data_IF_841205571621
#
_entry.id   IF_841205571621
#
_cell.length_a   1.000
_cell.length_b   1.000
_cell.length_c   1.000
_cell.angle_alpha   90.00
_cell.angle_beta   90.00
_cell.angle_gamma   90.00
#
_symmetry.space_group_name_H-M   'P 1'
#
loop_
_entity.id
_entity.type
_entity.pdbx_description
1 polymer ?
#
# COMPACT_ATOMS: atom_id res chain seq x y z
N UNK A 1 -2.58 -14.09 -22.84
CA UNK A 1 -4.15 -13.72 -22.92
C UNK A 1 -4.05 -14.30 -24.25
N UNK A 2 -5.27 -15.45 -24.78
CA UNK A 2 -5.10 -15.96 -25.85
C UNK A 2 -7.08 -16.39 -26.16
N UNK A 3 -7.15 -15.98 -27.23
CA UNK A 3 -9.34 -15.87 -27.10
C UNK A 3 -9.87 -14.56 -27.70
N UNK A 4 -11.12 -14.40 -28.06
CA UNK A 4 -11.01 -13.17 -29.21
C UNK A 4 -11.59 -12.47 -27.42
N UNK A 5 -11.27 -11.09 -27.81
CA UNK A 5 -10.72 -10.25 -27.12
C UNK A 5 -11.58 -9.04 -27.66
N UNK A 6 -12.70 -8.09 -27.14
CA UNK A 6 -13.32 -6.99 -27.14
C UNK A 6 -13.17 -5.90 -26.67
N UNK A 7 -12.86 -4.52 -27.23
CA UNK A 7 -12.20 -3.44 -26.35
C UNK A 7 -13.99 -2.96 -25.41
N UNK A 8 -13.76 -2.72 -24.31
CA UNK A 8 -14.90 -2.01 -23.73
C UNK A 8 -14.42 -0.98 -23.62
N UNK A 9 -14.67 0.81 -24.00
CA UNK A 9 -14.25 1.61 -23.91
C UNK A 9 -15.94 2.65 -23.33
N UNK A 10 -15.30 2.81 -21.42
CA UNK A 10 -16.44 3.77 -21.17
C UNK A 10 -15.67 5.00 -20.51
N UNK A 11 -16.32 6.50 -21.46
CA UNK A 11 -15.97 7.47 -20.87
C UNK A 11 -16.35 7.95 -20.07
N UNK A 12 -17.95 7.64 -19.44
CA UNK A 12 -18.41 7.99 -18.09
C UNK A 12 -17.90 7.26 -16.90
N UNK A 13 -17.51 8.03 -15.71
CA UNK A 13 -17.38 7.15 -14.17
C UNK A 13 -18.46 7.75 -13.74
N UNK A 14 -19.43 6.72 -13.37
CA UNK A 14 -20.56 6.97 -12.91
C UNK A 14 -20.31 7.27 -11.25
N UNK A 15 -18.88 7.51 -10.77
CA UNK A 15 -18.24 7.54 -9.37
C UNK A 15 -17.32 9.18 -9.40
N UNK A 16 -17.64 9.68 -8.50
CA UNK A 16 -16.12 11.13 -8.34
C UNK A 16 -14.73 10.21 -7.77
N UNK A 17 -13.95 10.53 -8.77
CA UNK A 17 -12.83 10.53 -7.89
C UNK A 17 -11.83 11.68 -7.19
N UNK A 18 -11.22 11.11 -5.65
CA UNK A 18 -10.27 11.88 -4.95
C UNK A 18 -9.50 11.35 -5.01
N UNK A 19 -8.40 12.33 -5.48
CA UNK A 19 -7.09 11.35 -5.67
C UNK A 19 -6.51 12.44 -4.24
N UNK A 20 -5.54 11.37 -3.24
CA UNK A 20 -4.98 11.64 -2.06
C UNK A 20 -3.74 11.42 -2.28
N UNK A 21 -2.70 11.81 -1.63
CA UNK A 21 -1.68 11.83 -1.49
C UNK A 21 -1.26 11.66 0.30
N UNK A 22 -0.68 10.84 0.33
CA UNK A 22 -0.14 10.05 1.63
C UNK A 22 1.14 10.37 1.91
N UNK A 23 1.61 11.03 3.33
CA UNK A 23 2.83 11.22 4.00
C UNK A 23 2.83 10.56 5.39
N UNK A 24 3.29 10.26 5.58
CA UNK A 24 3.84 9.71 6.89
C UNK A 24 4.63 10.70 7.74
N UNK A 25 4.36 11.66 9.52
CA UNK A 25 4.97 12.14 10.20
C UNK A 25 5.28 11.77 11.18
N UNK A 26 6.51 11.69 11.66
CA UNK A 26 7.37 10.61 12.75
C UNK A 26 7.06 11.77 14.26
N UNK A 27 6.57 13.01 13.59
CA UNK A 27 6.56 14.20 15.33
C UNK A 27 5.04 13.72 16.03
N UNK A 28 3.77 13.62 14.96
CA UNK A 28 2.69 13.02 15.16
C UNK A 28 2.64 11.53 15.58
N UNK A 29 3.39 10.55 14.47
CA UNK A 29 3.38 9.04 15.04
C UNK A 29 1.85 8.81 13.52
N UNK A 30 1.55 9.81 12.68
CA UNK A 30 0.31 9.66 11.79
C UNK A 30 0.50 9.54 10.10
N UNK A 31 -0.33 8.76 9.69
CA UNK A 31 -0.69 9.50 7.98
C UNK A 31 -1.68 10.24 7.87
N UNK A 32 -1.09 11.46 7.50
CA UNK A 32 -1.70 12.66 6.70
C UNK A 32 -1.87 12.00 5.38
N UNK A 33 -3.31 12.43 4.86
CA UNK A 33 -3.76 12.37 3.59
C UNK A 33 -4.17 13.68 3.19
N UNK A 34 -3.78 14.17 2.13
CA UNK A 34 -3.71 15.76 1.34
C UNK A 34 -4.44 15.53 0.06
N UNK A 35 -5.57 16.09 -0.54
CA UNK A 35 -5.88 16.08 -1.96
C UNK A 35 -4.40 16.85 -2.49
N UNK A 36 -4.44 15.47 -3.93
CA UNK A 36 -3.52 15.93 -4.68
C UNK A 36 -3.92 16.98 -5.32
N UNK A 37 -5.36 17.91 -5.81
CA UNK A 37 -5.75 18.98 -6.14
C UNK A 37 -6.77 19.41 -5.35
N UNK A 38 -6.24 21.03 -5.37
CA UNK A 38 -7.56 22.15 -4.52
C UNK A 38 -7.52 22.74 -5.30
N UNK A 39 -9.34 23.34 -5.25
CA UNK A 39 -9.74 24.29 -6.20
C UNK A 39 -9.23 24.09 -7.90
N UNK A 40 -8.56 22.83 -8.46
CA UNK A 40 -8.76 22.70 -9.23
C UNK A 40 -7.59 22.73 -9.78
N UNK A 41 -6.04 22.66 -9.14
CA UNK A 41 -4.90 23.15 -9.30
C UNK A 41 -4.18 22.15 -8.23
N UNK A 42 -2.94 21.60 -8.69
CA UNK A 42 -2.58 20.72 -7.90
C UNK A 42 -1.53 20.84 -6.29
N UNK A 43 -2.15 20.40 -5.60
CA UNK A 43 -2.06 21.08 -4.68
C UNK A 43 -0.25 20.73 -3.91
N UNK A 44 0.47 22.54 -3.75
CA UNK A 44 1.75 22.84 -3.45
C UNK A 44 2.42 21.82 -2.39
N UNK A 45 1.59 21.63 -1.32
CA UNK A 45 2.40 21.38 -0.20
C UNK A 45 2.50 19.51 -0.49
N UNK A 46 1.57 19.28 -1.23
CA UNK A 46 1.75 17.65 -1.84
C UNK A 46 3.03 17.50 -2.66
N UNK A 47 2.96 18.41 -3.82
CA UNK A 47 4.19 18.49 -4.54
C UNK A 47 5.49 18.67 -3.78
N UNK A 48 5.93 19.23 -2.63
CA UNK A 48 7.19 19.92 -1.89
C UNK A 48 7.68 18.57 -1.47
N UNK A 49 6.51 17.59 -0.85
CA UNK A 49 6.64 16.49 0.46
C UNK A 49 7.15 15.69 -0.57
N UNK A 50 6.58 15.20 -1.86
CA UNK A 50 6.89 14.37 -2.73
C UNK A 50 8.57 14.24 -3.48
N UNK A 51 8.74 15.63 -3.95
CA UNK A 51 9.72 15.81 -4.18
C UNK A 51 11.16 15.82 -3.24
N UNK A 52 10.45 16.46 -1.73
CA UNK A 52 11.68 15.82 -0.41
C UNK A 52 11.91 14.46 -0.36
N UNK A 53 10.88 13.28 -0.29
CA UNK A 53 10.99 12.17 -0.36
C UNK A 53 11.51 11.60 -1.49
N UNK A 54 11.81 12.04 -2.74
CA UNK A 54 12.75 11.30 -3.88
C UNK A 54 14.22 12.24 -3.44
N UNK A 55 14.15 13.03 -2.96
CA UNK A 55 15.34 13.42 -2.62
C UNK A 55 16.13 12.62 -1.46
N UNK A 56 15.45 12.10 -0.36
CA UNK A 56 16.00 11.48 0.09
C UNK A 56 15.80 9.68 -0.02
N UNK A 57 15.17 9.63 -0.52
CA UNK A 57 15.35 7.78 -1.20
C UNK A 57 17.03 7.84 -2.39
N UNK A 58 17.03 9.28 -3.12
CA UNK A 58 18.37 9.42 -4.01
C UNK A 58 19.57 9.27 -2.82
N UNK A 59 19.80 10.30 -1.86
CA UNK A 59 20.63 10.03 -0.96
C UNK A 59 21.11 9.11 -0.03
N UNK A 60 19.95 8.21 0.53
CA UNK A 60 19.84 6.70 0.37
C UNK A 60 20.83 6.20 -0.24
N UNK A 61 20.16 6.12 -1.49
CA UNK A 61 20.74 4.82 -2.46
C UNK A 61 22.30 5.44 -3.20
N UNK A 62 22.68 6.91 -2.51
CA UNK A 62 24.54 7.24 -2.95
C UNK A 62 25.05 7.96 -2.31
N UNK A 63 25.11 7.93 -1.09
CA UNK A 63 25.94 7.82 -0.32
C UNK A 63 27.33 7.23 -0.13
N UNK A 64 28.54 7.57 -0.51
CA UNK A 64 29.75 8.21 0.07
C UNK A 64 29.66 9.43 0.97
N UNK A 65 30.20 8.90 2.22
CA UNK A 65 30.48 10.03 2.72
C UNK A 65 30.66 11.35 2.46
N UNK A 66 30.24 12.91 2.06
CA UNK A 66 30.93 14.06 2.02
C UNK A 66 30.91 14.52 3.26
N UNK A 67 31.73 15.74 3.57
CA UNK A 67 31.87 16.51 5.22
C UNK A 67 31.05 17.26 5.26
N UNK A 68 30.39 17.61 6.39
CA UNK A 68 29.89 18.68 6.87
C UNK A 68 29.60 20.10 6.02
N UNK A 69 28.21 20.57 5.56
CA UNK A 69 27.81 21.55 5.32
C UNK A 69 27.00 21.78 6.47
N UNK A 70 26.47 23.15 6.43
CA UNK A 70 26.44 23.88 7.55
C UNK A 70 24.38 23.86 8.13
N UNK A 71 23.82 22.99 8.79
CA UNK A 71 22.34 22.33 8.61
C UNK A 71 21.67 23.68 8.19
N UNK A 72 21.14 23.87 7.23
CA UNK A 72 19.99 25.01 6.53
C UNK A 72 19.03 24.18 7.45
N UNK A 73 17.81 25.65 8.24
CA UNK A 73 17.10 25.04 9.00
C UNK A 73 15.42 24.41 8.61
N UNK A 74 15.46 24.12 6.95
CA UNK A 74 14.18 23.71 6.52
C UNK A 74 14.78 21.76 6.60
N UNK A 75 16.30 21.49 7.14
CA UNK A 75 16.53 20.02 7.06
C UNK A 75 15.61 19.31 8.63
N UNK A 76 14.82 20.20 9.35
CA UNK A 76 14.54 19.73 10.43
C UNK A 76 13.12 18.84 10.28
N UNK A 77 12.42 19.45 8.97
CA UNK A 77 11.02 18.88 8.65
C UNK A 77 11.27 17.75 7.76
N UNK A 78 12.28 17.28 7.25
CA UNK A 78 12.73 16.54 6.01
C UNK A 78 12.97 15.17 6.79
N UNK A 79 13.44 15.08 8.06
CA UNK A 79 13.72 14.04 9.17
C UNK A 79 12.79 13.74 9.47
N UNK A 80 11.76 14.46 9.97
CA UNK A 80 9.97 13.72 10.36
C UNK A 80 8.95 12.99 9.28
N UNK A 81 9.56 13.76 8.15
CA UNK A 81 8.34 12.90 6.98
C UNK A 81 8.74 11.39 6.66
N UNK A 82 8.16 10.72 6.32
CA UNK A 82 8.13 9.80 5.70
C UNK A 82 7.45 9.16 4.63
N UNK A 83 7.59 7.57 4.26
CA UNK A 83 6.41 7.04 3.23
C UNK A 83 6.07 5.97 4.03
N UNK A 84 4.39 6.33 4.63
CA UNK A 84 3.47 5.16 5.20
C UNK A 84 4.13 4.14 4.88
N UNK A 85 4.21 3.22 5.86
CA UNK A 85 4.35 1.62 5.51
C UNK A 85 2.51 0.95 5.14
N UNK A 86 2.75 -0.58 4.38
CA UNK A 86 0.90 -0.86 4.48
C UNK A 86 0.14 -0.95 5.56
N UNK A 87 0.64 -1.38 6.67
CA UNK A 87 -0.08 -1.67 7.73
C UNK A 87 -0.61 0.01 7.84
N UNK A 88 -0.22 1.00 8.63
CA UNK A 88 -0.06 2.17 8.70
C UNK A 88 -1.12 2.86 7.75
N UNK A 89 -1.21 2.53 6.24
CA UNK A 89 -1.87 2.96 5.38
C UNK A 89 -3.79 1.93 5.61
N UNK A 90 -3.48 1.31 6.06
CA UNK A 90 -4.55 -0.01 6.43
C UNK A 90 -5.36 0.90 7.66
N UNK A 91 -4.76 1.00 8.71
CA UNK A 91 -5.42 1.76 9.78
C UNK A 91 -5.96 3.29 9.59
N UNK A 92 -5.06 3.76 8.89
CA UNK A 92 -5.46 4.86 8.58
C UNK A 92 -6.42 5.32 7.85
N UNK A 93 -7.11 4.08 6.93
CA UNK A 93 -8.11 4.17 5.77
C UNK A 93 -9.34 3.44 6.86
N UNK A 94 -9.00 2.70 7.31
CA UNK A 94 -10.04 2.35 8.12
C UNK A 94 -10.81 3.01 9.35
N UNK A 95 -9.97 4.02 10.26
CA UNK A 95 -10.53 5.03 10.75
C UNK A 95 -11.14 6.30 9.86
N UNK A 96 -10.63 6.25 8.60
CA UNK A 96 -11.24 6.96 7.53
C UNK A 96 -12.68 6.60 7.24
N UNK A 97 -12.99 5.24 7.08
CA UNK A 97 -14.04 4.36 6.65
C UNK A 97 -13.80 4.46 5.14
N UNK A 98 -12.65 4.32 4.44
CA UNK A 98 -12.54 4.22 3.18
C UNK A 98 -11.90 2.89 2.36
N UNK A 99 -12.40 1.65 3.88
CA UNK A 99 -11.93 0.06 3.63
C UNK A 99 -13.21 -0.08 2.70
N UNK A 100 -13.35 -1.27 1.76
CA UNK A 100 -12.14 -1.74 1.53
C UNK A 100 -11.46 -1.01 0.23
N UNK A 101 -10.11 -1.45 0.69
CA UNK A 101 -9.17 -0.80 -0.40
C UNK A 101 -8.11 -1.59 -1.06
N UNK A 102 -7.74 -1.44 -2.85
CA UNK A 102 -7.30 -2.21 -3.48
C UNK A 102 -5.58 -1.62 -3.73
N UNK A 103 -4.45 -2.43 -3.28
CA UNK A 103 -3.42 -2.01 -3.00
C UNK A 103 -2.42 -2.25 -4.40
N UNK A 104 -2.22 -1.36 -5.35
CA UNK A 104 -1.41 -2.09 -6.31
C UNK A 104 -0.05 -1.98 -6.18
N UNK A 105 0.20 -3.53 -6.91
CA UNK A 105 1.84 -3.93 -6.91
C UNK A 105 2.40 -4.19 -8.29
N UNK A 106 3.24 -3.83 -8.80
CA UNK A 106 3.49 -3.94 -10.62
C UNK A 106 4.65 -4.88 -10.73
N UNK A 107 4.39 -5.78 -9.46
CA UNK A 107 5.16 -6.60 -9.51
C UNK A 107 4.84 -8.30 -8.89
N UNK A 108 4.90 -8.98 -9.69
CA UNK A 108 4.98 -10.72 -8.37
C UNK A 108 5.55 -11.27 -7.33
N UNK A 109 6.90 -11.04 -7.59
CA UNK A 109 7.24 -11.04 -6.25
C UNK A 109 7.31 -9.96 -5.45
N UNK A 110 6.93 -8.61 -6.06
CA UNK A 110 6.68 -7.82 -5.01
C UNK A 110 5.42 -8.09 -4.00
N UNK A 111 4.11 -8.70 -4.89
CA UNK A 111 2.94 -8.54 -4.12
C UNK A 111 3.41 -9.91 -3.24
N UNK A 112 4.24 -10.75 -3.49
CA UNK A 112 4.20 -11.88 -2.07
C UNK A 112 4.92 -10.99 -1.16
N UNK A 113 6.04 -10.11 -1.67
CA UNK A 113 7.00 -9.97 -0.33
C UNK A 113 5.68 -8.78 0.50
N UNK A 114 5.08 -8.25 -0.38
CA UNK A 114 3.79 -6.97 0.63
C UNK A 114 2.83 -7.93 1.34
N UNK A 115 1.97 -9.12 1.09
CA UNK A 115 1.51 -9.89 1.75
C UNK A 115 2.46 -10.45 3.16
N UNK A 116 3.53 -10.69 2.84
CA UNK A 116 4.30 -11.04 4.01
C UNK A 116 4.59 -10.04 5.24
N UNK A 117 5.12 -8.66 4.31
CA UNK A 117 5.28 -7.88 5.60
C UNK A 117 3.79 -6.99 6.00
N UNK A 118 2.49 -7.71 5.70
CA UNK A 118 1.69 -7.24 5.80
C UNK A 118 1.15 -8.40 7.10
N UNK A 119 1.80 -9.61 7.13
CA UNK A 119 1.41 -10.85 8.24
C UNK A 119 2.52 -10.27 9.40
N UNK A 120 3.81 -9.90 8.65
CA UNK A 120 4.77 -9.70 10.08
C UNK A 120 4.47 -8.42 10.21
N UNK A 121 3.64 -7.64 10.13
CA UNK A 121 3.43 -6.03 10.57
C UNK A 121 2.15 -6.12 11.51
N UNK A 122 1.57 -7.66 11.36
CA UNK A 122 0.88 -7.89 12.32
C UNK A 122 -0.73 -7.30 11.51
N UNK A 123 -1.04 -7.36 10.87
CA UNK A 123 -2.47 -6.81 10.22
C UNK A 123 -3.57 -7.63 10.26
N UNK A 124 -4.34 -7.44 11.29
CA UNK A 124 -5.74 -8.30 11.39
C UNK A 124 -6.97 -7.98 10.77
N UNK A 125 -7.54 -7.97 9.53
CA UNK A 125 -8.58 -7.56 8.77
C UNK A 125 -9.73 -8.43 9.16
N UNK A 126 -9.47 -9.49 10.26
CA UNK A 126 -11.20 -10.37 10.03
C UNK A 126 -10.80 -10.65 11.69
N UNK A 127 -12.26 -10.98 11.74
CA UNK A 127 -12.89 -11.40 13.06
C UNK A 127 -12.46 -13.47 13.33
N UNK A 128 -12.61 -14.06 14.23
CA UNK A 128 -12.48 -15.29 14.26
C UNK A 128 -13.55 -15.90 13.53
N UNK A 129 -14.87 -15.42 13.58
CA UNK A 129 -15.90 -16.24 12.49
C UNK A 129 -15.59 -15.94 11.40
N UNK A 130 -15.06 -14.15 11.40
CA UNK A 130 -15.15 -14.23 9.42
C UNK A 130 -13.69 -15.40 8.91
N UNK A 131 -12.98 -15.50 9.80
CA UNK A 131 -12.08 -16.36 9.54
C UNK A 131 -12.16 -17.93 9.10
N UNK A 132 -13.51 -18.51 9.88
CA UNK A 132 -13.60 -19.53 9.96
C UNK A 132 -14.59 -19.86 8.31
N UNK A 133 -15.44 -18.46 7.81
CA UNK A 133 -16.42 -18.77 6.74
C UNK A 133 -15.10 -18.63 6.05
N UNK A 134 -14.50 -17.97 5.98
CA UNK A 134 -12.94 -17.95 4.79
C UNK A 134 -12.72 -19.39 4.34
N UNK A 135 -12.41 -20.23 5.44
CA UNK A 135 -11.44 -21.24 5.51
C UNK A 135 -12.63 -22.18 5.00
N UNK A 136 -13.67 -22.39 4.97
CA UNK A 136 -14.90 -22.90 4.81
C UNK A 136 -15.44 -23.33 3.35
N UNK A 137 -14.67 -21.45 2.54
CA UNK A 137 -14.88 -21.25 1.50
C UNK A 137 -14.25 -21.98 0.90
N UNK A 138 -12.72 -21.82 1.34
CA UNK A 138 -11.53 -22.21 0.44
C UNK A 138 -11.24 -23.56 0.55
N UNK A 139 -11.76 -24.50 1.37
CA UNK A 139 -11.61 -25.87 1.37
C UNK A 139 -13.19 -26.21 0.54
N UNK A 140 -13.93 -25.82 0.30
CA UNK A 140 -15.07 -26.39 -0.57
C UNK A 140 -14.71 -26.05 -2.22
N UNK A 141 -13.92 -25.04 -2.35
CA UNK A 141 -13.71 -24.59 -3.73
C UNK A 141 -12.16 -25.12 -4.42
N UNK A 142 -11.60 -25.82 -2.99
CA UNK A 142 -10.23 -27.07 -3.42
C UNK A 142 -10.75 -28.10 -3.37
N UNK A 143 -11.36 -28.82 -3.16
CA UNK A 143 -11.76 -30.37 -2.32
C UNK A 143 -11.68 -31.40 -3.77
N UNK A 144 -11.63 -31.27 -5.08
CA UNK A 144 -11.22 -31.61 -5.86
C UNK A 144 -9.65 -31.84 -6.44
N UNK A 145 -8.95 -31.01 -5.58
CA UNK A 145 -7.67 -30.94 -6.07
C UNK A 145 -6.81 -32.24 -4.99
N UNK A 146 -5.70 -32.82 -6.05
CA UNK A 146 -4.51 -33.55 -5.24
C UNK A 146 -3.82 -32.70 -4.04
N UNK A 147 -3.62 -33.54 -2.91
CA UNK A 147 -2.56 -33.32 -2.09
C UNK A 147 -1.24 -32.14 -2.50
N UNK A 148 -0.32 -32.77 -4.08
CA UNK A 148 0.61 -31.98 -4.25
C UNK A 148 0.18 -30.62 -5.58
N UNK A 149 -1.26 -30.93 -5.73
CA UNK A 149 -1.73 -29.44 -6.42
C UNK A 149 -1.55 -28.49 -5.07
N UNK A 150 -2.41 -28.91 -4.06
CA UNK A 150 -2.11 -28.32 -2.91
C UNK A 150 -1.53 -27.62 -2.38
N UNK A 151 -0.28 -28.48 -2.18
CA UNK A 151 1.36 -28.32 -1.90
C UNK A 151 2.05 -26.85 -3.21
N UNK A 152 1.79 -27.30 -4.28
CA UNK A 152 2.29 -26.24 -5.41
C UNK A 152 1.24 -24.86 -5.41
N UNK A 153 0.25 -24.84 -4.60
CA UNK A 153 -0.40 -23.50 -4.84
C UNK A 153 -0.14 -23.24 -3.00
N UNK A 154 0.58 -23.18 -2.25
CA UNK A 154 0.88 -23.51 -1.11
C UNK A 154 -0.21 -23.13 0.07
N UNK A 155 -1.52 -24.29 -0.06
CA UNK A 155 -2.56 -23.13 0.04
C UNK A 155 -2.62 -23.54 1.65
N UNK A 156 -1.73 -24.84 2.33
CA UNK A 156 -1.70 -24.65 3.84
C UNK A 156 -0.98 -23.68 4.77
N UNK A 157 -0.33 -22.73 3.86
CA UNK A 157 -0.06 -21.06 4.27
C UNK A 157 -1.10 -20.32 4.06
N UNK A 158 -1.55 -20.51 3.23
CA UNK A 158 -2.93 -19.34 2.25
C UNK A 158 -3.85 -19.41 3.44
N UNK A 159 -4.19 -21.00 4.42
CA UNK A 159 -5.26 -20.85 5.55
C UNK A 159 -4.84 -20.75 7.06
N UNK A 160 -3.75 -20.96 7.15
CA UNK A 160 -2.95 -20.17 7.80
C UNK A 160 -2.68 -19.02 8.83
N UNK A 161 -2.23 -18.38 7.64
CA UNK A 161 -2.31 -16.93 7.57
C UNK A 161 -3.60 -15.85 7.94
#
# INVERSE_FOLDING_TARGET
VRGDTAIVNEDHRSIELTDMFAIGDRSSGRVELLPTFVDGKPNRRAIDLDALLRRHAQHARGSRPRPLATPRPDHRRTTLTYRPRRAEMVERLEKASLLPAIYFVFSRSGCDDAVRHSLDDGLRLTTAAERNQIREIAETHVEALSDDDLAVLGYGRFVAA
#
